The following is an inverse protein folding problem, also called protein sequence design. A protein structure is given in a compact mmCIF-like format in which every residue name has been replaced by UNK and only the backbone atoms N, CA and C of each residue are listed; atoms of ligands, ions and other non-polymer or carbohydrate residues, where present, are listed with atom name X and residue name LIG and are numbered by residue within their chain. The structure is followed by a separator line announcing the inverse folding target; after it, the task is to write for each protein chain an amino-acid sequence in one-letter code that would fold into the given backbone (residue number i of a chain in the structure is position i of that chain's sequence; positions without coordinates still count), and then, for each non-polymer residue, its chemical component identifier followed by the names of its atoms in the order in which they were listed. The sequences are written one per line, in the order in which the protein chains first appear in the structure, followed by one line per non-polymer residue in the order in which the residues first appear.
data_IF_401791729818
#
_entry.id   IF_401791729818
#
_cell.length_a   1.000
_cell.length_b   1.000
_cell.length_c   1.000
_cell.angle_alpha   90.00
_cell.angle_beta   90.00
_cell.angle_gamma   90.00
#
_symmetry.space_group_name_H-M   'P 1'
#
loop_
_entity.id
_entity.type
_entity.pdbx_description
1 polymer ?
#
# COMPACT_ATOMS: atom_id res chain seq x y z
N UNK A 1 16.05 -89.65 -15.36
CA UNK A 1 15.13 -89.26 -14.54
C UNK A 1 15.78 -88.36 -13.51
N UNK A 2 15.41 -86.99 -13.53
CA UNK A 2 15.26 -86.28 -12.18
C UNK A 2 15.27 -84.78 -12.89
N UNK A 3 14.17 -83.87 -12.77
CA UNK A 3 14.14 -82.55 -13.62
C UNK A 3 14.71 -81.65 -12.04
N UNK A 4 15.72 -80.44 -12.52
CA UNK A 4 16.06 -79.65 -11.89
C UNK A 4 15.33 -78.17 -12.14
N UNK A 5 14.65 -77.31 -10.99
CA UNK A 5 14.13 -76.06 -11.83
C UNK A 5 14.85 -75.32 -11.53
N UNK A 6 14.65 -74.43 -12.81
CA UNK A 6 14.90 -73.22 -12.79
C UNK A 6 14.37 -71.98 -11.46
N UNK A 7 15.30 -71.33 -10.80
CA UNK A 7 14.74 -70.15 -10.02
C UNK A 7 15.27 -68.97 -10.69
N UNK A 8 14.56 -68.22 -11.54
CA UNK A 8 15.10 -66.75 -11.78
C UNK A 8 14.22 -66.15 -10.70
N UNK A 9 15.73 -65.59 -10.01
CA UNK A 9 15.19 -64.05 -9.04
C UNK A 9 15.21 -63.25 -10.18
N UNK A 10 14.38 -62.17 -10.06
CA UNK A 10 13.65 -60.71 -10.45
C UNK A 10 14.64 -60.03 -9.56
N UNK A 11 15.56 -59.46 -9.60
CA UNK A 11 15.92 -58.54 -9.31
C UNK A 11 15.17 -56.97 -9.66
N UNK A 12 14.44 -56.63 -9.08
CA UNK A 12 13.82 -55.40 -8.95
C UNK A 12 15.00 -54.14 -8.46
N UNK A 13 15.23 -53.47 -9.18
CA UNK A 13 16.09 -52.43 -8.59
C UNK A 13 14.93 -50.95 -9.02
N UNK A 14 15.24 -50.94 -7.37
CA UNK A 14 14.05 -49.60 -6.84
C UNK A 14 15.39 -48.42 -7.09
N UNK A 15 14.56 -47.74 -8.48
CA UNK A 15 15.15 -45.92 -8.77
C UNK A 15 14.64 -44.92 -7.51
N UNK A 16 15.99 -44.75 -6.74
CA UNK A 16 15.21 -43.47 -5.64
C UNK A 16 15.75 -42.50 -6.81
N UNK A 17 14.70 -41.86 -7.29
CA UNK A 17 14.56 -40.66 -7.92
C UNK A 17 14.95 -39.76 -6.55
N UNK A 18 16.16 -38.83 -6.74
CA UNK A 18 16.11 -37.54 -5.77
C UNK A 18 14.75 -36.74 -5.36
N UNK A 19 14.05 -36.40 -4.20
CA UNK A 19 13.59 -35.13 -4.49
C UNK A 19 14.22 -33.78 -4.52
N UNK A 20 14.61 -33.61 -5.02
CA UNK A 20 15.03 -32.16 -5.38
C UNK A 20 13.95 -30.84 -4.61
N UNK A 21 14.49 -30.96 -3.04
CA UNK A 21 13.98 -29.71 -2.40
C UNK A 21 14.35 -28.72 -2.40
N UNK A 22 13.70 -27.92 -3.50
CA UNK A 22 13.72 -26.55 -3.72
C UNK A 22 13.60 -25.97 -2.58
N UNK A 23 13.86 -25.02 -2.02
CA UNK A 23 13.96 -24.35 -0.92
C UNK A 23 12.71 -23.15 -1.56
N UNK A 24 11.70 -23.46 -0.97
CA UNK A 24 10.14 -22.51 -0.97
C UNK A 24 11.20 -21.43 0.18
N UNK A 25 11.46 -20.63 -0.85
CA UNK A 25 11.43 -19.01 0.00
C UNK A 25 9.84 -18.45 0.04
N UNK A 26 9.67 -18.81 1.72
CA UNK A 26 8.32 -18.58 2.24
C UNK A 26 8.27 -16.85 1.98
N UNK A 27 7.55 -16.75 1.08
CA UNK A 27 6.79 -15.39 0.66
C UNK A 27 6.48 -14.83 1.99
N UNK A 28 6.88 -13.47 2.38
CA UNK A 28 6.87 -12.52 3.19
C UNK A 28 5.37 -12.65 3.80
N UNK A 29 5.24 -12.83 4.75
CA UNK A 29 3.32 -13.03 5.19
C UNK A 29 3.12 -11.91 6.19
N UNK A 30 2.53 -11.41 6.00
CA UNK A 30 1.43 -9.82 7.12
C UNK A 30 0.20 -10.82 7.09
N UNK A 31 0.06 -10.85 8.71
CA UNK A 31 -1.54 -11.23 8.49
C UNK A 31 -2.64 -10.22 7.95
N UNK A 32 -3.76 -10.44 7.40
CA UNK A 32 -4.51 -9.34 7.25
C UNK A 32 -5.11 -8.77 8.38
N UNK A 33 -5.65 -7.34 8.06
CA UNK A 33 -5.92 -6.80 9.52
C UNK A 33 -7.68 -7.07 9.40
N UNK A 34 -8.00 -7.02 10.65
CA UNK A 34 -9.49 -7.46 11.26
C UNK A 34 -9.92 -6.65 11.83
N UNK A 35 -11.49 -6.33 11.46
CA UNK A 35 -12.57 -5.63 12.03
C UNK A 35 -12.34 -5.08 13.21
N UNK A 36 -12.39 -3.57 13.58
CA UNK A 36 -11.96 -2.97 14.84
C UNK A 36 -10.41 -3.09 14.83
N UNK A 37 -9.29 -2.97 14.12
CA UNK A 37 -8.10 -3.00 13.90
C UNK A 37 -7.62 -1.29 14.50
N UNK A 38 -6.97 -0.64 14.76
CA UNK A 38 -6.57 0.45 14.68
C UNK A 38 -4.98 0.39 14.39
N UNK A 39 -4.83 0.72 13.15
CA UNK A 39 -3.41 0.92 12.36
C UNK A 39 -2.49 2.02 12.62
N UNK A 40 -1.79 1.81 12.87
CA UNK A 40 -0.24 3.18 12.99
C UNK A 40 0.75 2.79 12.12
N UNK A 41 0.97 3.92 11.18
CA UNK A 41 2.08 3.68 10.06
C UNK A 41 2.86 4.51 10.89
N UNK A 42 4.29 3.82 11.44
CA UNK A 42 5.24 5.05 12.17
C UNK A 42 6.22 5.08 11.01
N UNK A 43 6.82 5.70 10.39
CA UNK A 43 8.18 6.36 9.79
C UNK A 43 8.59 7.67 9.80
N UNK A 44 9.25 8.14 8.64
CA UNK A 44 9.77 9.57 8.23
C UNK A 44 9.07 9.90 7.03
N UNK A 45 9.73 11.30 6.86
CA UNK A 45 8.91 11.55 5.53
C UNK A 45 8.18 10.35 4.33
N UNK A 46 8.60 9.26 4.50
CA UNK A 46 7.77 8.72 3.35
C UNK A 46 6.72 8.46 3.85
N UNK A 47 6.50 8.08 5.28
CA UNK A 47 5.31 7.65 5.12
C UNK A 47 4.59 9.15 5.61
N UNK A 48 4.92 10.15 6.13
CA UNK A 48 4.62 11.51 6.32
C UNK A 48 4.13 12.19 5.20
N UNK A 49 4.39 12.27 4.14
CA UNK A 49 4.14 12.65 2.71
C UNK A 49 3.65 11.88 1.88
N UNK A 50 3.54 10.43 1.92
CA UNK A 50 3.19 9.29 1.02
C UNK A 50 1.88 9.02 1.10
N UNK A 51 1.43 8.25 0.33
CA UNK A 51 -0.10 7.91 0.38
C UNK A 51 -0.10 6.04 0.13
N UNK A 52 0.87 5.89 0.89
CA UNK A 52 0.75 3.86 0.54
C UNK A 52 -0.36 3.29 1.37
N UNK A 53 -0.21 3.93 2.92
CA UNK A 53 -1.23 3.69 3.76
C UNK A 53 -3.08 3.86 3.54
N UNK A 54 -2.81 4.82 3.19
CA UNK A 54 -4.43 5.42 2.68
C UNK A 54 -4.86 4.91 1.19
N UNK A 55 -3.75 4.36 0.31
CA UNK A 55 -3.86 3.40 -0.31
C UNK A 55 -4.39 1.86 0.13
N UNK A 56 -3.36 1.56 0.97
CA UNK A 56 -3.88 0.51 1.83
C UNK A 56 -5.32 0.03 2.78
N UNK A 57 -5.61 1.49 3.29
CA UNK A 57 -6.81 1.39 3.99
C UNK A 57 -7.99 1.70 2.83
N UNK A 58 -7.68 2.25 1.72
CA UNK A 58 -8.37 2.31 0.53
C UNK A 58 -9.09 1.07 -0.08
N UNK A 59 -8.04 0.09 -0.03
CA UNK A 59 -8.44 -1.85 -0.73
C UNK A 59 -9.50 -1.78 0.42
N UNK A 60 -9.26 -1.85 1.64
CA UNK A 60 -9.62 -2.95 2.70
C UNK A 60 -11.54 -1.75 2.56
N UNK A 61 -11.49 -0.74 2.29
CA UNK A 61 -12.61 -0.03 2.63
C UNK A 61 -13.70 -0.60 1.10
N UNK A 62 -12.58 -1.07 0.38
CA UNK A 62 -13.99 -1.03 -1.37
C UNK A 62 -13.84 -2.62 -0.97
N UNK A 63 -12.84 -3.18 -0.84
CA UNK A 63 -12.78 -4.86 -1.10
C UNK A 63 -13.48 -5.32 0.37
N UNK A 64 -13.85 -4.78 1.61
CA UNK A 64 -14.07 -5.66 2.96
C UNK A 64 -15.22 -4.26 3.40
N UNK A 65 -16.22 -4.05 2.84
CA UNK A 65 -17.38 -2.77 2.92
C UNK A 65 -17.64 -3.07 4.31
N UNK A 66 -17.82 -4.13 5.13
CA UNK A 66 -18.20 -4.72 6.72
C UNK A 66 -17.12 -4.54 7.69
N UNK A 67 -15.68 -4.44 7.08
CA UNK A 67 -14.71 -4.59 7.83
C UNK A 67 -14.19 -3.22 8.38
N UNK A 68 -14.98 -2.82 9.34
CA UNK A 68 -14.43 -1.35 9.45
C UNK A 68 -13.03 -1.08 10.51
N UNK A 69 -11.71 -0.26 9.64
CA UNK A 69 -10.77 0.07 10.30
C UNK A 69 -10.73 1.29 10.54
N UNK A 70 -9.51 1.63 11.60
CA UNK A 70 -9.05 2.86 11.55
C UNK A 70 -7.30 2.78 11.50
N UNK A 71 -6.90 3.60 10.62
CA UNK A 71 -5.68 4.17 10.14
C UNK A 71 -4.82 5.07 10.38
N UNK A 72 -3.72 5.28 10.82
CA UNK A 72 -3.35 6.72 11.21
C UNK A 72 -2.02 7.02 10.48
N UNK A 73 -1.53 8.18 9.59
CA UNK A 73 -0.60 8.48 9.23
C UNK A 73 0.41 8.83 10.89
N UNK A 74 1.28 8.54 11.06
CA UNK A 74 2.59 8.57 12.29
C UNK A 74 3.88 8.64 11.51
N UNK A 75 4.25 9.56 10.50
CA UNK A 75 4.71 9.72 9.60
C UNK A 75 5.66 11.06 10.28
N UNK A 76 6.61 11.45 10.58
CA UNK A 76 7.51 12.86 10.60
C UNK A 76 8.60 13.18 9.88
N UNK A 77 8.71 14.38 8.96
CA UNK A 77 9.81 14.52 7.56
C UNK A 77 11.73 14.41 8.35
N UNK A 78 12.13 13.59 7.91
CA UNK A 78 13.56 13.90 8.49
C UNK A 78 14.01 12.55 9.59
N UNK A 79 13.04 12.06 10.19
CA UNK A 79 12.96 10.76 11.11
C UNK A 79 14.02 9.81 11.04
N UNK A 80 14.85 9.97 12.03
CA UNK A 80 15.69 8.40 12.10
C UNK A 80 15.47 7.70 13.06
N UNK A 81 15.05 6.45 14.00
CA UNK A 81 15.07 5.98 15.10
C UNK A 81 14.79 6.81 16.16
N UNK A 82 15.84 7.38 16.21
CA UNK A 82 16.04 8.07 17.49
C UNK A 82 14.88 9.46 17.82
N UNK A 83 14.56 9.93 16.77
CA UNK A 83 13.64 11.08 16.19
C UNK A 83 12.33 9.97 16.81
N UNK A 84 11.39 9.35 15.90
CA UNK A 84 10.58 8.07 16.04
C UNK A 84 9.82 7.51 17.88
N UNK A 85 11.39 7.40 18.53
CA UNK A 85 11.32 6.77 19.64
C UNK A 85 11.17 8.16 20.86
N UNK A 86 11.64 9.39 20.56
CA UNK A 86 11.41 10.54 21.66
C UNK A 86 10.08 11.35 21.20
N UNK A 87 8.72 11.02 20.56
CA UNK A 87 7.97 11.17 20.40
C UNK A 87 6.77 10.14 19.97
N UNK A 88 7.60 8.55 20.26
CA UNK A 88 6.32 7.34 20.47
C UNK A 88 5.15 7.55 21.32
N UNK A 89 5.54 7.71 22.33
CA UNK A 89 4.11 7.73 23.51
C UNK A 89 3.03 8.90 23.20
N UNK A 90 3.56 9.86 23.01
CA UNK A 90 2.80 11.21 22.71
C UNK A 90 1.43 11.45 21.09
N UNK A 91 2.45 11.12 20.15
CA UNK A 91 2.31 10.88 18.96
C UNK A 91 1.43 9.69 18.34
N UNK A 92 2.20 8.34 19.10
CA UNK A 92 2.00 6.88 18.25
C UNK A 92 1.20 6.45 19.17
N UNK A 93 1.27 6.04 20.66
CA UNK A 93 0.43 5.28 21.43
C UNK A 93 -1.18 6.44 21.77
N UNK A 94 -0.36 7.45 21.61
CA UNK A 94 -1.97 8.15 21.98
C UNK A 94 -2.93 7.66 20.64
N UNK A 95 -2.98 7.11 19.78
CA UNK A 95 -3.80 6.84 18.79
C UNK A 95 -4.42 5.47 19.30
N UNK A 96 -3.95 4.70 20.22
CA UNK A 96 -4.92 3.50 20.56
C UNK A 96 -4.55 2.44 19.85
N UNK A 97 -3.02 2.38 19.46
CA UNK A 97 -2.98 1.27 18.04
C UNK A 97 -3.66 -0.54 18.38
N UNK A 98 -3.72 -0.93 17.70
CA UNK A 98 -3.67 -2.65 17.71
C UNK A 98 -2.72 -3.36 17.19
N UNK A 99 -2.28 -2.79 15.98
CA UNK A 99 -1.56 -2.88 15.06
C UNK A 99 -0.66 -1.57 14.25
N UNK A 100 0.64 -1.97 15.03
CA UNK A 100 1.81 -0.76 14.52
C UNK A 100 2.60 -1.13 13.14
N UNK A 101 2.94 -0.31 12.41
CA UNK A 101 3.88 -0.90 11.32
C UNK A 101 4.85 0.07 12.09
N UNK A 102 6.27 -0.27 11.51
CA UNK A 102 7.35 0.67 12.20
C UNK A 102 8.57 0.56 11.45
N UNK A 103 8.86 1.52 10.33
CA UNK A 103 10.02 1.94 9.58
C UNK A 103 10.90 2.83 9.90
N UNK A 104 11.98 2.63 9.28
CA UNK A 104 13.59 3.44 9.43
C UNK A 104 13.94 3.12 8.50
N UNK A 105 15.40 4.01 8.42
CA UNK A 105 16.73 3.30 7.78
C UNK A 105 16.77 4.66 6.82
N UNK A 106 15.97 5.12 5.96
CA UNK A 106 16.12 6.30 4.81
C UNK A 106 17.22 7.48 5.59
N UNK A 107 16.68 8.08 6.97
CA UNK A 107 17.88 9.40 7.07
C UNK A 107 18.81 8.71 8.18
N UNK A 108 18.83 7.36 8.49
CA UNK A 108 19.58 6.58 9.47
C UNK A 108 20.85 6.99 9.08
N UNK A 109 20.74 6.43 7.77
CA UNK A 109 22.34 5.94 6.61
C UNK A 109 22.67 7.20 6.61
N UNK A 110 22.01 8.67 6.85
CA UNK A 110 22.90 9.71 6.18
C UNK A 110 22.74 10.21 4.82
N UNK A 111 23.16 11.17 4.06
CA UNK A 111 23.34 11.55 2.15
C UNK A 111 24.58 11.97 2.02
N UNK A 112 25.27 13.38 1.81
CA UNK A 112 26.24 13.61 0.81
C UNK A 112 26.85 13.31 1.32
N UNK A 113 27.37 12.80 2.46
CA UNK A 113 29.18 11.80 2.66
C UNK A 113 29.45 11.12 2.08
N UNK A 114 28.33 10.28 1.10
CA UNK A 114 28.47 9.52 0.25
C UNK A 114 29.67 9.79 -1.07
N UNK A 115 29.61 10.91 -1.11
CA UNK A 115 29.98 11.61 -2.15
C UNK A 115 31.58 12.05 -1.65
N UNK A 116 32.04 11.63 -0.69
CA UNK A 116 33.24 11.97 0.56
C UNK A 116 34.30 10.64 -0.25
N UNK A 117 35.56 11.18 0.11
CA UNK A 117 36.70 9.88 -0.39
C UNK A 117 36.40 8.59 1.36
N UNK A 118 36.12 9.30 2.04
CA UNK A 118 35.94 8.37 3.72
C UNK A 118 34.55 7.69 3.58
N UNK A 119 33.51 8.14 2.23
CA UNK A 119 32.30 7.17 2.65
C UNK A 119 32.21 5.99 3.12
N UNK A 120 32.81 4.88 2.74
CA UNK A 120 33.20 3.70 3.67
C UNK A 120 33.57 3.82 5.10
N UNK A 121 34.24 4.89 5.49
CA UNK A 121 33.98 5.18 7.20
C UNK A 121 32.58 5.52 7.17
N UNK A 122 32.29 6.37 7.17
CA UNK A 122 31.38 7.16 7.17
C UNK A 122 29.64 5.92 7.18
N UNK A 123 29.37 5.14 6.16
CA UNK A 123 28.45 4.29 5.85
C UNK A 123 28.61 3.20 7.68
N UNK A 124 29.48 2.90 7.94
CA UNK A 124 30.14 1.96 9.00
C UNK A 124 29.89 2.39 10.14
N UNK A 125 30.22 3.65 10.53
CA UNK A 125 29.39 4.84 11.47
C UNK A 125 28.05 5.04 11.58
N UNK A 126 27.58 4.99 10.41
CA UNK A 126 26.06 5.12 10.22
C UNK A 126 25.20 4.19 10.85
N UNK A 127 25.94 2.76 10.03
CA UNK A 127 24.80 1.67 10.80
C UNK A 127 25.52 1.56 12.10
N UNK A 128 26.26 1.47 12.67
CA UNK A 128 26.57 1.73 14.27
C UNK A 128 25.58 2.52 14.79
N UNK A 129 25.35 3.61 14.68
CA UNK A 129 24.78 4.37 14.99
C UNK A 129 23.25 4.14 14.85
N UNK A 130 22.65 3.36 13.55
CA UNK A 130 21.52 3.45 13.62
C UNK A 130 21.23 1.59 14.31
N UNK A 131 21.91 1.27 14.98
CA UNK A 131 22.16 -0.22 15.78
C UNK A 131 21.83 0.09 17.16
N UNK A 132 22.47 1.29 17.25
CA UNK A 132 22.46 1.55 18.90
C UNK A 132 21.09 2.47 18.98
N UNK A 133 20.63 3.63 18.03
CA UNK A 133 19.61 3.79 18.18
C UNK A 133 17.84 2.91 18.11
N UNK A 134 18.40 1.86 17.33
CA UNK A 134 17.48 0.67 16.68
C UNK A 134 16.96 0.19 18.11
N UNK A 135 18.18 -0.25 18.82
CA UNK A 135 18.28 -1.20 20.15
C UNK A 135 17.41 -0.44 20.99
N UNK A 136 17.23 0.81 21.23
CA UNK A 136 16.52 1.59 21.86
C UNK A 136 14.80 1.40 21.93
N UNK A 137 14.69 1.79 20.45
CA UNK A 137 13.58 1.53 19.69
C UNK A 137 12.61 -0.17 20.51
N UNK A 138 13.93 -1.43 19.67
CA UNK A 138 13.57 -2.80 20.10
C UNK A 138 12.96 -2.75 21.68
N UNK A 139 13.48 -2.08 22.71
CA UNK A 139 13.16 -2.51 24.30
C UNK A 139 11.88 -1.70 24.28
N UNK A 140 11.68 -0.61 23.52
CA UNK A 140 10.87 -0.16 23.58
C UNK A 140 8.95 -0.55 23.11
N UNK A 141 9.93 -1.49 22.30
CA UNK A 141 8.06 -2.10 21.49
C UNK A 141 8.00 -3.53 21.86
N UNK A 142 8.59 -3.81 22.67
CA UNK A 142 8.95 -5.16 23.31
C UNK A 142 8.31 -4.97 24.64
N UNK A 143 8.40 -3.63 25.23
CA UNK A 143 7.59 -3.57 26.52
C UNK A 143 5.49 -2.96 25.80
N UNK A 144 5.43 -3.38 24.92
CA UNK A 144 3.78 -2.97 24.30
C UNK A 144 3.44 -4.50 24.42
N UNK A 145 1.82 -4.08 24.99
CA UNK A 145 1.34 -5.49 24.89
C UNK A 145 0.41 -5.57 24.11
N UNK A 146 -0.10 -6.54 23.83
CA UNK A 146 -1.63 -6.21 22.86
C UNK A 146 -1.35 -5.70 21.76
N UNK A 147 -0.25 -5.30 21.15
CA UNK A 147 -0.11 -4.56 20.12
C UNK A 147 0.79 -5.74 18.75
N UNK A 148 -0.32 -6.05 17.72
CA UNK A 148 0.70 -6.62 16.64
C UNK A 148 1.81 -5.63 15.69
N UNK A 149 2.68 -5.90 15.74
CA UNK A 149 3.83 -5.37 15.34
C UNK A 149 4.16 -6.09 14.18
N UNK A 150 4.36 -4.74 13.12
CA UNK A 150 4.72 -5.34 11.51
C UNK A 150 6.23 -4.26 11.44
N UNK A 151 7.39 -4.76 11.35
CA UNK A 151 8.22 -4.22 11.30
C UNK A 151 8.64 -4.51 9.72
N UNK A 152 9.13 -3.40 8.62
CA UNK A 152 8.82 -2.80 7.59
C UNK A 152 10.31 -2.08 7.20
N UNK A 153 11.35 -3.22 6.26
CA UNK A 153 12.59 -2.28 5.74
C UNK A 153 11.58 -1.33 4.47
N UNK A 154 12.35 -0.01 4.44
CA UNK A 154 12.54 1.13 4.08
C UNK A 154 12.24 0.94 2.46
N UNK A 155 11.33 1.44 1.53
CA UNK A 155 11.92 2.11 0.09
C UNK A 155 12.95 2.48 -0.17
N UNK A 156 13.64 2.17 -1.01
CA UNK A 156 15.11 2.16 -1.68
C UNK A 156 15.33 4.06 -1.76
N UNK A 157 16.67 4.12 -1.46
CA UNK A 157 17.27 4.93 -2.22
C UNK A 157 17.53 4.59 -3.61
N UNK A 158 17.37 5.14 -4.67
CA UNK A 158 17.57 5.28 -5.81
C UNK A 158 18.78 5.26 -6.56
N UNK A 159 19.92 4.69 -6.65
CA UNK A 159 21.25 4.30 -6.66
C UNK A 159 21.27 3.89 -8.51
N UNK A 160 20.23 3.58 -8.97
CA UNK A 160 20.57 2.77 -10.22
C UNK A 160 20.21 4.00 -11.47
N UNK A 161 19.23 4.39 -11.36
CA UNK A 161 18.53 5.58 -12.46
C UNK A 161 19.60 6.39 -13.01
N UNK A 162 19.40 6.83 -13.92
CA UNK A 162 20.12 7.75 -14.98
C UNK A 162 20.00 8.88 -15.44
N UNK A 163 18.73 9.57 -14.66
CA UNK A 163 18.27 10.86 -15.34
C UNK A 163 18.55 12.16 -14.45
N UNK A 164 20.08 11.37 -13.63
CA UNK A 164 20.91 13.15 -13.15
C UNK A 164 22.19 12.25 -12.59
N UNK A 165 23.00 12.98 -12.54
CA UNK A 165 24.56 12.30 -11.89
C UNK A 165 24.44 12.63 -10.10
N UNK A 166 23.42 12.92 -9.29
CA UNK A 166 23.39 13.23 -7.94
C UNK A 166 23.30 11.92 -7.26
N UNK A 167 24.09 11.21 -7.48
CA UNK A 167 24.17 9.46 -7.12
C UNK A 167 24.72 9.56 -5.51
N UNK A 168 24.34 9.46 -4.77
CA UNK A 168 24.64 9.20 -3.66
C UNK A 168 25.06 7.15 -3.33
N UNK A 169 26.46 6.75 -3.89
CA UNK A 169 26.82 5.68 -4.19
C UNK A 169 26.91 4.61 -3.16
N UNK A 170 26.12 3.87 -2.93
CA UNK A 170 26.58 2.67 -2.08
C UNK A 170 25.60 3.00 -0.92
N UNK A 171 24.68 4.69 -0.99
CA UNK A 171 24.21 4.49 0.03
C UNK A 171 22.68 3.30 0.31
N UNK A 172 22.15 3.10 -0.88
CA UNK A 172 21.00 1.77 -0.48
C UNK A 172 21.75 0.41 -0.38
N UNK A 173 22.57 0.53 -0.32
CA UNK A 173 23.60 -1.04 0.15
C UNK A 173 23.44 -0.64 1.77
N UNK A 174 24.04 0.13 2.10
CA UNK A 174 23.96 0.50 4.00
C UNK A 174 22.50 0.74 4.10
N UNK A 175 21.33 0.63 3.84
CA UNK A 175 20.18 0.54 4.04
C UNK A 175 19.88 -0.64 3.60
N UNK A 176 19.91 -1.72 2.96
CA UNK A 176 19.90 -2.99 3.48
C UNK A 176 20.48 -3.51 4.42
N UNK A 177 21.50 -3.54 5.13
CA UNK A 177 22.26 -3.56 6.13
C UNK A 177 21.35 -3.12 7.43
N UNK A 178 20.66 -1.92 7.15
CA UNK A 178 19.84 -1.27 8.58
C UNK A 178 18.93 -2.17 8.71
N UNK A 179 18.11 -2.71 7.06
CA UNK A 179 16.64 -3.84 7.31
C UNK A 179 17.59 -4.71 7.78
N UNK A 180 18.23 -5.82 6.97
CA UNK A 180 19.17 -6.63 7.75
C UNK A 180 18.73 -6.77 9.66
N UNK A 181 19.31 -5.62 9.99
CA UNK A 181 18.59 -5.26 12.03
C UNK A 181 17.03 -5.28 11.97
N UNK A 182 16.49 -4.90 11.06
CA UNK A 182 14.96 -5.07 11.10
C UNK A 182 14.35 -6.68 11.51
N UNK A 183 14.96 -6.89 9.96
CA UNK A 183 14.48 -8.59 9.89
C UNK A 183 15.03 -9.23 11.47
N UNK A 184 16.26 -9.19 11.26
CA UNK A 184 16.92 -10.04 12.27
C UNK A 184 15.97 -9.57 13.89
N UNK A 185 15.97 -8.71 14.03
CA UNK A 185 14.89 -7.79 15.63
C UNK A 185 13.53 -8.49 15.46
N UNK A 186 12.95 -8.24 14.08
CA UNK A 186 11.66 -8.99 13.77
C UNK A 186 11.65 -10.56 13.77
N UNK A 187 12.22 -11.01 13.50
CA UNK A 187 12.33 -12.73 13.53
C UNK A 187 12.71 -13.12 15.54
N UNK A 188 13.51 -12.06 15.89
CA UNK A 188 14.11 -12.68 17.47
C UNK A 188 12.85 -12.40 18.69
N UNK A 189 11.92 -11.36 18.29
CA UNK A 189 10.72 -10.89 18.87
C UNK A 189 9.66 -11.72 17.60
N UNK A 190 9.43 -12.20 17.10
CA UNK A 190 8.12 -12.80 16.89
C UNK A 190 7.61 -12.51 16.21
N UNK A 191 7.82 -10.96 15.49
CA UNK A 191 7.34 -9.56 14.76
C UNK A 191 6.62 -10.09 13.51
N UNK A 192 5.99 -9.60 12.54
CA UNK A 192 5.79 -9.72 10.95
C UNK A 192 7.31 -8.78 10.26
N UNK A 193 7.20 -8.68 9.42
CA UNK A 193 8.23 -8.25 8.79
C UNK A 193 8.35 -8.66 7.16
N UNK A 194 8.49 -7.46 6.19
CA UNK A 194 8.37 -6.56 5.44
C UNK A 194 9.37 -6.26 4.85
N UNK A 195 9.90 -6.41 3.59
CA UNK A 195 11.12 -5.86 2.95
C UNK A 195 10.54 -5.17 1.61
N UNK A 196 10.15 -3.78 1.84
CA UNK A 196 9.93 -3.24 0.35
C UNK A 196 10.80 -2.56 -0.40
N UNK A 197 12.07 -3.12 0.47
CA UNK A 197 13.84 -2.44 -0.48
C UNK A 197 14.09 -3.16 -1.89
N UNK A 198 14.42 -4.43 -1.65
CA UNK A 198 14.57 -5.07 -2.39
C UNK A 198 13.51 -5.10 -3.44
N UNK A 199 12.10 -5.64 -3.88
CA UNK A 199 11.06 -5.56 -4.84
C UNK A 199 10.96 -4.40 -5.05
N UNK A 200 11.18 -3.29 -5.00
CA UNK A 200 10.94 -2.13 -5.19
C UNK A 200 12.38 -1.66 -6.63
N UNK A 201 13.69 -1.91 -5.73
CA UNK A 201 14.71 -2.26 -6.32
C UNK A 201 14.49 -2.97 -8.04
N UNK A 202 14.21 -3.83 -7.89
CA UNK A 202 13.67 -5.11 -8.78
C UNK A 202 12.65 -4.36 -9.59
N UNK A 203 11.83 -3.95 -9.47
CA UNK A 203 10.85 -2.74 -9.97
C UNK A 203 11.71 -1.67 -10.62
N UNK A 204 11.87 -0.93 -10.51
CA UNK A 204 13.27 0.28 -11.06
C UNK A 204 13.41 -0.54 -11.98
N UNK A 205 14.49 -1.41 -11.60
CA UNK A 205 15.92 -1.76 -13.04
C UNK A 205 15.00 -3.10 -13.73
N UNK A 206 13.82 -3.30 -13.80
CA UNK A 206 12.88 -4.35 -14.96
C UNK A 206 12.69 -2.78 -15.66
N UNK A 207 12.15 -1.75 -15.19
CA UNK A 207 11.96 -0.47 -15.76
C UNK A 207 12.85 0.02 -16.93
N UNK A 208 13.93 0.07 -16.34
CA UNK A 208 15.27 0.71 -16.56
C UNK A 208 16.13 0.03 -17.66
N UNK A 209 15.65 -1.45 -17.88
CA UNK A 209 16.29 -1.63 -19.29
C UNK A 209 15.74 -1.28 -20.30
N UNK A 210 14.44 -0.88 -20.08
CA UNK A 210 13.88 -0.19 -21.49
C UNK A 210 13.84 1.28 -20.95
N UNK A 211 13.98 2.21 -19.91
CA UNK A 211 14.20 3.54 -19.70
C UNK A 211 15.14 3.72 -18.80
N UNK A 212 16.73 3.85 -18.98
CA UNK A 212 17.44 3.77 -17.72
C UNK A 212 17.04 5.04 -17.07
N UNK A 213 16.49 5.97 -17.47
CA UNK A 213 16.32 7.39 -16.27
C UNK A 213 14.64 7.05 -15.67
N UNK A 214 13.91 6.12 -15.82
CA UNK A 214 12.98 5.68 -14.67
C UNK A 214 13.27 5.44 -13.35
N UNK A 215 12.40 5.85 -12.46
CA UNK A 215 12.28 5.60 -11.45
C UNK A 215 10.88 6.06 -10.30
N UNK A 216 10.96 4.81 -9.97
CA UNK A 216 9.42 4.87 -8.94
C UNK A 216 9.89 6.21 -7.52
N UNK A 217 11.38 6.34 -7.36
CA UNK A 217 11.45 7.01 -6.20
C UNK A 217 11.59 8.27 -6.40
N UNK A 218 10.74 9.08 -7.24
CA UNK A 218 10.95 10.57 -7.58
C UNK A 218 12.09 11.06 -7.82
N UNK A 219 12.24 12.70 -8.00
CA UNK A 219 13.42 13.34 -8.94
C UNK A 219 14.45 13.68 -7.68
N UNK A 220 14.54 13.32 -6.76
CA UNK A 220 15.18 12.94 -5.33
C UNK A 220 16.00 12.38 -5.15
N UNK A 221 15.96 11.01 -5.56
CA UNK A 221 15.80 9.86 -5.07
C UNK A 221 15.82 9.12 -3.81
N UNK A 222 14.66 10.05 -2.95
CA UNK A 222 14.49 9.85 -1.81
C UNK A 222 13.31 9.41 -1.73
N UNK A 223 11.98 10.02 -2.13
CA UNK A 223 11.01 10.01 -1.92
C UNK A 223 9.96 9.40 -3.21
N UNK A 224 8.82 8.49 -2.60
CA UNK A 224 8.65 7.62 -3.98
C UNK A 224 7.32 8.52 -4.70
N UNK A 225 7.27 8.57 -5.41
CA UNK A 225 5.87 9.28 -5.98
C UNK A 225 4.98 8.38 -6.05
N UNK A 226 3.27 8.93 -6.42
CA UNK A 226 2.24 8.29 -5.70
C UNK A 226 2.28 7.06 -6.87
N UNK A 227 2.97 6.73 -8.16
CA UNK A 227 2.91 5.17 -8.32
C UNK A 227 3.83 4.39 -7.64
N UNK A 228 4.77 5.17 -6.81
CA UNK A 228 5.86 4.43 -6.04
C UNK A 228 5.28 4.28 -4.61
N UNK A 229 4.35 5.05 -3.99
CA UNK A 229 3.27 4.82 -3.19
C UNK A 229 2.55 3.69 -3.20
N UNK A 230 2.01 3.42 -4.39
CA UNK A 230 0.64 2.77 -4.81
C UNK A 230 1.80 1.13 -4.89
N UNK A 231 2.89 1.07 -5.57
CA UNK A 231 3.79 -0.07 -5.78
C UNK A 231 4.22 -0.54 -3.98
N UNK A 232 4.68 0.30 -3.06
CA UNK A 232 4.96 0.29 -1.67
C UNK A 232 3.15 -0.54 -0.77
N UNK A 233 2.17 0.04 -1.45
CA UNK A 233 0.28 -0.46 -1.06
C UNK A 233 0.15 -2.05 -1.76
N UNK A 234 0.57 -1.69 -3.16
CA UNK A 234 0.56 -3.65 -3.41
C UNK A 234 1.46 -4.76 -3.38
N UNK A 235 2.60 -4.40 -2.57
CA UNK A 235 3.86 -5.13 -1.97
C UNK A 235 3.02 -5.61 -0.64
N UNK A 236 2.52 -4.71 -0.24
CA UNK A 236 2.07 -4.97 1.47
C UNK A 236 0.89 -5.89 1.32
N UNK A 237 -0.33 -5.57 0.26
CA UNK A 237 -1.56 -6.14 0.14
C UNK A 237 -1.22 -7.54 -0.56
N UNK A 238 -0.22 -7.66 -1.31
CA UNK A 238 0.82 -9.01 -1.61
C UNK A 238 1.35 -10.18 -0.28
N UNK A 239 2.19 -9.00 0.29
CA UNK A 239 2.26 -10.06 1.64
C UNK A 239 1.46 -10.27 2.71
N UNK A 240 -0.21 -9.57 2.85
CA UNK A 240 -1.62 -9.92 3.13
C UNK A 240 -2.24 -11.06 2.39
N UNK A 241 -1.45 -11.30 1.80
CA UNK A 241 -2.35 -12.52 0.68
C UNK A 241 -3.75 -12.57 0.31
N UNK A 242 -3.66 -10.68 -0.19
CA UNK A 242 -4.85 -10.16 -1.00
C UNK A 242 -5.10 -10.03 -2.72
N UNK A 243 -3.77 -11.09 -2.92
CA UNK A 243 -3.56 -10.72 -4.68
C UNK A 243 -4.43 -12.12 -4.72
N UNK A 244 -5.27 -11.80 -5.94
CA UNK A 244 -6.29 -12.84 -6.35
C UNK A 244 -7.70 -12.40 -5.88
N UNK A 245 -7.68 -12.26 -4.76
CA UNK A 245 -9.32 -12.04 -4.51
C UNK A 245 -9.92 -11.22 -5.14
N UNK A 246 -11.81 -12.16 -5.57
CA UNK A 246 -12.01 -11.39 -6.54
C UNK A 246 -13.23 -10.12 -5.63
N UNK A 247 -13.18 -9.33 -6.56
CA UNK A 247 -14.42 -8.18 -6.47
C UNK A 247 -15.77 -8.30 -7.03
N UNK A 248 -16.04 -9.20 -7.79
CA UNK A 248 -17.13 -10.84 -8.37
C UNK A 248 -16.52 -11.47 -9.21
N UNK A 249 -16.77 -12.43 -9.60
CA UNK A 249 -16.69 -13.53 -10.17
C UNK A 249 -18.32 -13.90 -10.63
N UNK A 250 -18.09 -13.64 -12.42
CA UNK A 250 -19.37 -14.01 -12.83
C UNK A 250 -19.53 -14.74 -14.17
N UNK A 251 -19.80 -16.05 -14.24
CA UNK A 251 -20.40 -16.94 -15.36
C UNK A 251 -21.68 -17.02 -15.28
N UNK A 252 -22.03 -16.83 -16.41
CA UNK A 252 -23.51 -17.19 -17.55
C UNK A 252 -23.13 -17.78 -18.84
N UNK A 253 -24.30 -19.17 -18.60
CA UNK A 253 -24.19 -19.07 -20.30
C UNK A 253 -25.89 -18.98 -20.68
N UNK A 254 -25.94 -18.03 -21.65
CA UNK A 254 -26.76 -17.02 -22.22
C UNK A 254 -27.56 -18.17 -22.94
N UNK A 255 -27.32 -19.34 -23.58
CA UNK A 255 -27.94 -20.52 -24.37
C UNK A 255 -28.75 -21.04 -23.22
N UNK A 256 -28.85 -21.51 -22.45
CA UNK A 256 -29.63 -21.77 -21.37
C UNK A 256 -30.26 -21.06 -20.14
N UNK A 257 -29.55 -19.68 -20.18
CA UNK A 257 -29.96 -19.07 -19.07
C UNK A 257 -29.16 -19.31 -17.70
N UNK A 258 -28.23 -20.34 -17.78
CA UNK A 258 -27.99 -20.42 -16.24
C UNK A 258 -26.84 -19.59 -16.19
N UNK A 259 -26.78 -19.36 -14.24
CA UNK A 259 -24.96 -18.99 -13.74
C UNK A 259 -24.30 -20.05 -13.59
N UNK A 260 -23.54 -20.33 -14.36
CA UNK A 260 -22.63 -21.44 -13.96
C UNK A 260 -21.24 -20.95 -12.65
N UNK A 261 -21.15 -19.75 -12.91
CA UNK A 261 -20.66 -19.37 -10.90
C UNK A 261 -21.13 -18.12 -10.87
N UNK A 262 -20.50 -17.81 -9.49
CA UNK A 262 -21.27 -16.63 -8.63
C UNK A 262 -20.23 -16.76 -7.85
N UNK A 263 -19.13 -15.71 -7.92
CA UNK A 263 -17.88 -16.02 -6.61
C UNK A 263 -17.83 -14.64 -5.98
N UNK A 264 -18.10 -14.29 -4.63
CA UNK A 264 -17.98 -13.56 -3.95
C UNK A 264 -19.46 -11.79 -4.96
N UNK A 265 -20.24 -12.41 -5.48
CA UNK A 265 -21.22 -11.86 -6.22
C UNK A 265 -22.88 -12.46 -5.45
N UNK A 266 -23.92 -12.19 -6.09
CA UNK A 266 -25.49 -12.78 -6.20
C UNK A 266 -26.15 -12.36 -7.59
N UNK A 267 -25.47 -13.26 -8.51
CA UNK A 267 -26.25 -13.44 -9.46
C UNK A 267 -28.13 -13.45 -8.97
N UNK A 268 -28.87 -12.94 -10.03
CA UNK A 268 -31.05 -12.50 -9.80
C UNK A 268 -30.73 -12.45 -11.56
N UNK A 269 -32.68 -12.77 -11.33
CA UNK A 269 -33.23 -12.39 -12.49
C UNK A 269 -32.42 -12.55 -13.76
N UNK A 270 -32.21 -13.56 -14.29
CA UNK A 270 -31.58 -13.43 -15.66
C UNK A 270 -32.70 -14.00 -15.90
N UNK A 271 -32.78 -13.42 -17.51
CA UNK A 271 -33.60 -13.73 -18.45
C UNK A 271 -32.60 -12.97 -20.05
N UNK A 272 -33.23 -14.22 -20.44
CA UNK A 272 -32.51 -14.28 -22.30
C UNK A 272 -34.15 -13.58 -22.61
N UNK A 273 -32.89 -12.09 -23.83
CA UNK A 273 -33.66 -11.66 -24.51
C UNK A 273 -33.72 -12.09 -25.97
N UNK A 274 -34.98 -11.39 -26.82
CA UNK A 274 -34.39 -11.99 -28.28
C UNK A 274 -33.04 -12.14 -28.77
N UNK A 275 -32.13 -10.82 -28.20
CA UNK A 275 -31.12 -10.26 -29.23
C UNK A 275 -30.00 -10.40 -27.52
N UNK A 276 -30.07 -11.44 -26.55
CA UNK A 276 -29.15 -11.13 -25.74
C UNK A 276 -29.44 -12.08 -24.67
N UNK A 277 -29.18 -11.34 -23.38
CA UNK A 277 -28.72 -11.59 -22.00
C UNK A 277 -29.48 -10.64 -21.07
N UNK A 278 -29.98 -10.45 -20.12
CA UNK A 278 -30.18 -9.38 -18.71
C UNK A 278 -30.23 -10.17 -17.59
N UNK A 279 -29.08 -9.38 -16.78
CA UNK A 279 -29.37 -10.15 -15.50
C UNK A 279 -29.23 -9.30 -14.09
N UNK A 280 -29.32 -9.02 -12.89
CA UNK A 280 -29.36 -8.50 -12.38
C UNK A 280 -27.76 -9.11 -11.16
N UNK A 281 -26.91 -7.98 -10.82
CA UNK A 281 -25.60 -8.40 -10.04
C UNK A 281 -25.40 -7.93 -8.82
N UNK A 282 -25.12 -7.99 -7.39
CA UNK A 282 -24.57 -7.35 -6.36
C UNK A 282 -23.33 -8.96 -5.91
N UNK A 283 -22.70 -7.29 -6.45
CA UNK A 283 -21.14 -7.68 -5.65
C UNK A 283 -20.74 -7.54 -4.47
N UNK A 284 -20.42 -8.39 -3.79
CA UNK A 284 -20.16 -8.78 -2.21
C UNK A 284 -18.92 -7.36 -2.08
N UNK A 285 -18.18 -6.65 -2.99
CA UNK A 285 -17.21 -5.84 -2.74
C UNK A 285 -16.98 -4.88 -3.90
N UNK A 286 -16.64 -3.35 -3.35
CA UNK A 286 -16.16 -2.91 -5.24
C UNK A 286 -14.42 -2.84 -5.46
N UNK A 287 -14.40 -2.34 -6.73
CA UNK A 287 -13.13 -2.36 -7.45
C UNK A 287 -12.27 -1.40 -6.41
N UNK A 288 -10.83 -1.49 -7.00
CA UNK A 288 -9.84 -0.65 -6.27
C UNK A 288 -9.48 0.19 -6.91
N UNK A 289 -9.71 1.45 -6.69
CA UNK A 289 -10.05 2.69 -8.09
C UNK A 289 -8.48 3.03 -8.05
N UNK A 290 -7.95 3.76 -9.02
CA UNK A 290 -6.96 4.18 -9.53
C UNK A 290 -6.88 6.03 -9.51
N UNK A 291 -6.46 6.47 -8.87
CA UNK A 291 -6.07 7.89 -8.81
C UNK A 291 -5.30 7.91 -10.25
N UNK A 292 -5.88 9.07 -10.86
CA UNK A 292 -4.60 9.92 -12.05
C UNK A 292 -4.23 11.54 -11.92
N UNK A 293 -4.50 11.84 -10.37
CA UNK A 293 -3.96 12.83 -10.36
C UNK A 293 -2.72 12.66 -8.82
N UNK A 294 -1.53 13.20 -9.38
CA UNK A 294 -0.60 13.09 -7.88
C UNK A 294 -1.42 14.23 -6.63
N UNK A 295 -1.09 13.55 -5.90
CA UNK A 295 -1.49 14.23 -4.29
C UNK A 295 0.08 14.38 -3.69
N UNK A 296 -0.41 14.67 -2.69
CA UNK A 296 0.53 15.12 -1.42
C UNK A 296 2.08 15.61 -1.79
N UNK A 297 2.82 14.70 -1.50
CA UNK A 297 4.69 14.77 -2.15
C UNK A 297 4.84 14.63 -3.69
N UNK A 298 3.66 13.67 -4.18
CA UNK A 298 3.83 13.05 -5.36
C UNK A 298 3.47 14.27 -6.17
N UNK A 299 4.55 14.43 -7.03
CA UNK A 299 4.30 15.94 -7.76
C UNK A 299 4.37 15.57 -9.59
N UNK A 300 4.48 14.41 -9.94
CA UNK A 300 5.04 13.90 -10.81
C UNK A 300 3.91 12.98 -11.78
N UNK A 301 3.66 12.14 -11.01
CA UNK A 301 2.60 10.76 -11.23
C UNK A 301 1.63 10.34 -10.56
N UNK A 302 0.77 10.13 -11.08
CA UNK A 302 -0.28 9.78 -10.49
C UNK A 302 -0.57 7.93 -9.97
N UNK A 303 -1.22 7.53 -8.83
CA UNK A 303 -1.25 6.14 -8.64
C UNK A 303 -1.67 5.22 -9.46
N UNK A 304 -2.33 5.72 -10.80
CA UNK A 304 -2.44 4.69 -11.72
C UNK A 304 -1.28 4.34 -13.03
N UNK A 305 -0.84 4.89 -12.81
CA UNK A 305 1.02 4.68 -13.61
C UNK A 305 1.28 3.20 -13.06
N UNK A 306 1.09 3.15 -11.89
CA UNK A 306 1.70 1.56 -11.23
C UNK A 306 1.44 0.53 -12.24
N UNK A 307 0.24 0.51 -12.94
CA UNK A 307 -0.32 -0.11 -14.26
C UNK A 307 1.13 -0.67 -14.79
N UNK A 308 1.81 0.38 -15.55
CA UNK A 308 2.75 0.19 -16.25
C UNK A 308 4.45 -1.00 -16.03
N UNK A 309 4.30 -0.55 -14.27
CA UNK A 309 4.94 -1.35 -13.85
C UNK A 309 4.86 -2.76 -13.21
N UNK A 310 3.84 -2.83 -12.67
CA UNK A 310 3.04 -4.26 -12.51
C UNK A 310 1.84 -3.86 -13.26
N UNK A 311 2.26 -5.24 -14.94
CA UNK A 311 0.71 -4.52 -15.51
C UNK A 311 -0.10 -5.59 -15.56
N UNK A 312 -0.10 -6.69 -14.24
CA UNK A 312 -0.91 -7.70 -13.48
C UNK A 312 -1.80 -6.36 -12.66
N UNK A 313 -1.63 -5.61 -12.56
CA UNK A 313 -2.13 -4.85 -10.90
C UNK A 313 -3.31 -4.88 -10.75
N UNK A 314 -4.22 -4.50 -11.69
CA UNK A 314 -5.61 -4.38 -11.94
C UNK A 314 -5.99 -5.90 -11.68
N UNK A 315 -5.22 -6.96 -12.05
CA UNK A 315 -6.28 -8.43 -12.47
C UNK A 315 -5.63 -9.04 -10.67
N UNK A 316 -4.48 -8.65 -10.27
CA UNK A 316 -4.33 -9.19 -8.99
C UNK A 316 -5.57 -8.47 -7.53
N UNK A 317 -5.26 -7.09 -7.51
CA UNK A 317 -5.99 -6.21 -6.18
C UNK A 317 -7.37 -5.94 -6.83
N UNK A 318 -7.78 -6.26 -8.37
CA UNK A 318 -9.58 -5.35 -8.21
C UNK A 318 -9.97 -6.20 -9.29
N UNK A 319 -9.76 -7.64 -9.43
CA UNK A 319 -10.83 -8.54 -10.36
C UNK A 319 -12.28 -8.78 -10.33
N UNK A 320 -12.71 -7.72 -11.05
CA UNK A 320 -14.58 -8.23 -11.46
C UNK A 320 -14.88 -8.79 -12.56
N UNK A 321 -14.61 -10.17 -12.57
CA UNK A 321 -14.28 -10.91 -13.55
C UNK A 321 -16.18 -11.31 -14.39
N UNK A 322 -16.31 -11.15 -15.94
CA UNK A 322 -17.56 -11.46 -16.68
C UNK A 322 -17.32 -12.18 -17.46
N UNK A 323 -17.50 -13.75 -17.32
CA UNK A 323 -17.94 -14.62 -18.49
C UNK A 323 -19.13 -14.63 -18.47
N UNK A 324 -19.57 -14.88 -20.31
CA UNK A 324 -20.78 -15.06 -21.09
C UNK A 324 -20.74 -16.08 -22.25
N UNK A 325 -20.72 -17.42 -22.32
CA UNK A 325 -21.28 -18.26 -22.90
C UNK A 325 -22.58 -17.88 -23.99
N UNK A 326 -22.55 -18.36 -24.83
CA UNK A 326 -23.51 -18.83 -25.51
C UNK A 326 -24.29 -17.88 -26.78
N UNK A 327 -23.53 -16.87 -26.70
CA UNK A 327 -24.09 -15.34 -27.47
C UNK A 327 -23.18 -15.59 -28.94
N UNK A 328 -23.51 -14.61 -29.46
CA UNK A 328 -23.25 -14.64 -31.09
C UNK A 328 -22.67 -13.20 -31.59
N UNK A 329 -21.88 -13.32 -32.38
CA UNK A 329 -21.82 -11.80 -32.84
C UNK A 329 -20.92 -10.76 -31.90
N UNK A 330 -20.79 -9.56 -32.42
CA UNK A 330 -20.87 -8.56 -31.74
C UNK A 330 -22.23 -8.14 -30.90
N UNK A 331 -21.42 -7.71 -29.34
CA UNK A 331 -22.87 -7.64 -28.37
C UNK A 331 -22.54 -6.28 -27.62
N UNK A 332 -23.09 -5.26 -27.47
CA UNK A 332 -23.10 -4.36 -26.87
C UNK A 332 -23.54 -4.25 -25.15
N UNK A 333 -22.45 -4.46 -24.51
CA UNK A 333 -22.52 -4.41 -22.32
C UNK A 333 -22.84 -3.12 -21.96
N UNK A 334 -23.84 -3.05 -21.34
CA UNK A 334 -24.51 -2.06 -20.61
C UNK A 334 -24.58 -2.26 -19.26
N UNK A 335 -24.41 -1.43 -18.12
CA UNK A 335 -24.62 -1.38 -17.13
C UNK A 335 -25.10 -0.40 -16.15
N UNK A 336 -26.53 -0.41 -15.53
CA UNK A 336 -27.58 0.08 -15.02
C UNK A 336 -28.00 1.33 -16.70
N UNK A 337 -28.17 1.28 -17.84
CA UNK A 337 -28.14 1.67 -18.95
C UNK A 337 -27.33 2.47 -19.15
N UNK A 338 -25.90 2.38 -18.99
CA UNK A 338 -24.68 2.89 -19.19
C UNK A 338 -24.27 2.19 -20.07
N UNK A 339 -23.85 2.28 -21.18
CA UNK A 339 -22.99 1.41 -22.39
C UNK A 339 -21.82 1.45 -21.59
N UNK A 340 -21.27 0.52 -21.58
CA UNK A 340 -19.61 -0.10 -21.43
C UNK A 340 -18.33 -0.14 -22.39
N UNK A 341 -19.45 -1.29 -23.11
CA UNK A 341 -18.03 -1.63 -24.28
C UNK A 341 -19.09 -2.63 -25.51
N UNK A 342 -18.86 -2.16 -27.02
CA UNK A 342 -18.58 -2.98 -27.67
C UNK A 342 -17.65 -4.63 -27.88
N UNK A 343 -18.39 -5.43 -27.02
CA UNK A 343 -17.45 -6.69 -27.15
C UNK A 343 -17.87 -8.34 -28.35
N UNK A 344 -17.15 -8.64 -28.74
CA UNK A 344 -17.11 -9.90 -29.35
C UNK A 344 -17.81 -11.05 -28.66
N UNK A 345 -18.29 -11.94 -28.93
CA UNK A 345 -19.15 -13.27 -28.24
C UNK A 345 -17.41 -13.79 -28.04
N UNK A 346 -16.40 -14.23 -28.50
CA UNK A 346 -15.54 -14.37 -28.54
C UNK A 346 -14.72 -13.81 -26.82
N UNK A 347 -14.83 -12.82 -26.85
CA UNK A 347 -14.04 -12.08 -25.91
C UNK A 347 -14.52 -11.99 -24.64
N UNK A 348 -16.09 -12.18 -24.99
CA UNK A 348 -16.88 -12.49 -23.55
C UNK A 348 -17.21 -13.74 -23.32
N UNK A 349 -16.79 -14.77 -24.04
CA UNK A 349 -16.39 -16.20 -23.56
C UNK A 349 -15.51 -16.41 -23.27
N UNK A 350 -13.98 -15.85 -23.39
CA UNK A 350 -12.95 -15.60 -22.65
C UNK A 350 -12.61 -15.12 -21.50
N UNK A 351 -13.64 -14.40 -20.88
CA UNK A 351 -13.43 -13.66 -19.28
C UNK A 351 -13.47 -11.94 -19.83
N UNK A 352 -13.95 -11.30 -19.16
CA UNK A 352 -13.17 -9.75 -19.06
C UNK A 352 -13.24 -9.61 -17.93
N UNK A 353 -12.01 -8.38 -17.01
CA UNK A 353 -12.10 -7.77 -16.26
C UNK A 353 -12.52 -6.49 -15.91
N UNK A 354 -13.93 -5.67 -15.46
CA UNK A 354 -14.82 -5.06 -15.58
C UNK A 354 -14.24 -3.75 -14.60
N UNK A 355 -13.37 -4.11 -13.83
CA UNK A 355 -12.37 -2.49 -13.22
C UNK A 355 -11.31 -2.17 -14.41
N UNK A 356 -11.24 -2.79 -15.41
CA UNK A 356 -10.83 -1.60 -16.17
C UNK A 356 -11.23 -0.48 -17.10
N UNK A 357 -12.87 -0.87 -16.54
CA UNK A 357 -13.70 0.34 -17.29
C UNK A 357 -14.34 1.34 -16.54
N UNK A 358 -13.54 2.10 -16.12
CA UNK A 358 -14.01 3.56 -15.26
C UNK A 358 -15.38 4.28 -15.10
N UNK A 359 -15.96 3.76 -15.80
CA UNK A 359 -17.10 4.94 -15.93
C UNK A 359 -18.10 3.27 -15.94
N UNK A 360 -18.06 2.43 -15.01
CA UNK A 360 -18.89 1.46 -14.64
C UNK A 360 -19.24 2.11 -13.30
N UNK A 361 -21.04 2.17 -13.05
CA UNK A 361 -21.92 2.96 -11.89
C UNK A 361 -21.08 2.32 -10.72
N UNK A 362 -20.27 0.93 -10.61
CA UNK A 362 -19.22 0.84 -9.57
C UNK A 362 -18.19 1.23 -9.17
N UNK A 363 -17.47 1.37 -10.27
CA UNK A 363 -16.25 1.84 -10.54
C UNK A 363 -16.32 3.25 -9.86
N UNK A 364 -17.42 4.14 -10.16
CA UNK A 364 -17.88 5.54 -9.71
C UNK A 364 -18.35 5.74 -8.63
N UNK A 365 -18.78 4.63 -8.06
CA UNK A 365 -18.95 4.36 -6.36
C UNK A 365 -17.96 3.98 -5.91
N UNK A 366 -16.76 3.35 -6.20
CA UNK A 366 -15.67 3.32 -5.53
C UNK A 366 -14.59 4.34 -5.62
N UNK A 367 -14.63 5.26 -6.64
CA UNK A 367 -14.67 7.08 -7.04
C UNK A 367 -14.65 7.42 -6.14
N UNK A 368 -16.20 7.67 -5.35
CA UNK A 368 -16.37 8.98 -4.65
C UNK A 368 -15.54 8.12 -3.21
N UNK A 369 -15.62 6.80 -2.79
CA UNK A 369 -15.22 6.40 -1.34
C UNK A 369 -13.78 6.84 -1.54
N UNK A 370 -12.82 7.27 -2.83
CA UNK A 370 -11.57 7.32 -2.99
C UNK A 370 -11.36 9.01 -2.44
N UNK A 371 -12.42 9.68 -3.49
CA UNK A 371 -12.38 11.37 -2.89
C UNK A 371 -12.56 11.42 -1.82
N UNK A 372 -13.60 10.81 -0.42
CA UNK A 372 -13.92 10.79 0.48
C UNK A 372 -12.18 10.55 1.72
N UNK A 373 -11.58 9.75 0.96
CA UNK A 373 -10.17 8.89 1.73
C UNK A 373 -9.28 10.51 1.33
N UNK A 374 -9.05 10.81 0.47
CA UNK A 374 -8.44 11.70 0.00
C UNK A 374 -8.59 13.04 0.87
N UNK A 375 -10.07 13.23 1.18
CA UNK A 375 -10.48 14.35 1.70
C UNK A 375 -9.65 14.44 3.41
N UNK A 376 -10.29 13.49 3.74
CA UNK A 376 -9.68 12.55 5.38
C UNK A 376 -8.30 12.88 5.24
N UNK A 377 -7.70 12.40 4.13
CA UNK A 377 -6.01 12.45 4.50
C UNK A 377 -5.41 14.06 4.29
N UNK A 378 -5.97 14.84 3.84
CA UNK A 378 -5.63 16.12 3.44
C UNK A 378 -6.28 17.11 5.04
N UNK A 379 -6.95 16.41 5.80
CA UNK A 379 -7.39 16.61 7.14
C UNK A 379 -6.42 16.52 8.13
N UNK A 380 -5.56 14.77 7.68
CA UNK A 380 -4.40 14.47 8.75
C UNK A 380 -3.02 15.09 8.34
N UNK A 381 -2.95 15.20 7.56
CA UNK A 381 -1.70 15.92 6.87
C UNK A 381 -1.86 17.19 7.68
N UNK A 382 -2.68 17.99 8.23
CA UNK A 382 -2.58 18.95 8.97
C UNK A 382 -1.93 18.43 10.43
N UNK A 383 -2.01 17.89 10.73
CA UNK A 383 -1.86 17.18 12.36
C UNK A 383 -0.34 16.33 12.13
N UNK A 384 0.23 15.93 11.06
CA UNK A 384 1.55 15.19 10.23
C UNK A 384 2.46 17.08 10.47
N UNK A 385 2.61 18.14 9.76
CA UNK A 385 2.82 19.06 9.58
C UNK A 385 3.17 19.84 11.29
N UNK A 386 1.75 19.41 12.23
CA UNK A 386 1.59 19.85 13.69
C UNK A 386 3.21 19.41 13.93
N UNK A 387 3.08 18.07 14.39
CA UNK A 387 3.95 17.07 14.42
C UNK A 387 5.36 17.12 14.22
N UNK A 388 5.63 17.37 13.09
CA UNK A 388 7.12 18.00 12.47
C UNK A 388 7.81 19.35 13.30
N UNK A 389 6.24 20.05 13.15
CA UNK A 389 7.39 21.51 14.11
C UNK A 389 7.24 21.14 15.52
N UNK A 390 6.42 20.46 15.79
CA UNK A 390 6.26 20.83 17.60
C UNK A 390 7.76 19.92 17.93
N UNK A 391 8.08 18.73 17.31
CA UNK A 391 9.10 17.57 17.77
C UNK A 391 10.34 17.85 17.24
N UNK A 392 10.81 18.93 15.85
CA UNK A 392 12.00 19.12 15.15
C UNK A 392 12.07 20.52 15.74
N UNK A 393 11.24 21.61 16.43
CA UNK A 393 11.60 22.77 16.26
C UNK A 393 11.01 23.19 17.93
N UNK A 394 9.86 22.82 18.34
CA UNK A 394 9.64 23.33 19.05
C UNK A 394 9.66 22.36 20.77
N UNK A 395 9.47 21.13 20.50
CA UNK A 395 10.63 20.40 21.81
C UNK A 395 11.80 20.57 22.44
N UNK A 396 12.88 20.64 20.91
CA UNK A 396 14.13 21.28 21.38
C UNK A 396 14.55 22.83 22.08
N UNK A 397 13.30 23.82 21.71
CA UNK A 397 13.37 25.15 22.43
C UNK A 397 12.67 25.33 23.80
N UNK A 398 11.91 23.44 23.97
CA UNK A 398 11.32 23.87 25.46
C UNK A 398 10.08 23.99 25.27
N UNK A 399 9.54 23.71 24.19
CA UNK A 399 8.04 24.39 24.16
C UNK A 399 6.67 23.33 23.53
N UNK A 400 7.16 22.21 23.84
CA UNK A 400 6.50 21.15 23.07
C UNK A 400 5.10 21.00 23.30
N UNK A 401 3.81 21.44 22.90
CA UNK A 401 2.52 21.20 22.82
C UNK A 401 1.86 22.65 23.43
N UNK A 402 3.20 23.63 23.76
CA UNK A 402 3.14 25.21 24.79
C UNK A 402 2.44 26.06 23.36
N UNK A 403 1.02 26.34 24.18
CA UNK A 403 0.22 26.99 23.40
C UNK A 403 -0.04 28.42 23.75
N UNK A 404 1.19 28.94 24.48
CA UNK A 404 1.26 30.15 24.98
C UNK A 404 2.04 31.19 24.09
N UNK A 405 1.73 32.44 24.80
CA UNK A 405 2.26 33.75 23.52
C UNK A 405 3.53 33.48 23.96
N UNK A 406 4.78 33.06 24.39
CA UNK A 406 5.70 33.13 24.65
C UNK A 406 6.26 31.87 23.49
N UNK A 407 5.43 30.64 23.51
CA UNK A 407 5.37 29.64 22.63
C UNK A 407 5.56 30.24 20.94
N UNK A 408 4.43 30.95 20.73
CA UNK A 408 3.93 31.52 19.81
C UNK A 408 5.02 32.54 18.96
N UNK A 409 5.83 33.01 20.30
CA UNK A 409 7.25 34.71 20.08
C UNK A 409 8.31 33.34 19.65
N UNK A 410 8.83 32.02 19.84
CA UNK A 410 9.39 31.50 19.54
C UNK A 410 10.01 30.99 19.08
N UNK A 411 8.08 30.47 18.05
CA UNK A 411 8.09 30.10 16.87
C UNK A 411 8.62 30.92 15.55
N UNK A 412 7.88 32.22 16.01
CA UNK A 412 7.95 33.17 14.79
C UNK A 412 9.45 33.41 14.57
N UNK A 413 10.56 33.51 16.06
CA UNK A 413 11.76 33.80 15.73
C UNK A 413 12.35 32.37 14.84
N UNK A 414 12.22 31.04 15.57
CA UNK A 414 12.30 30.31 14.71
C UNK A 414 12.31 30.51 12.88
N UNK A 415 11.02 30.49 12.68
CA UNK A 415 11.03 30.82 10.93
C UNK A 415 12.07 31.69 10.70
N UNK A 416 12.44 32.89 11.18
CA UNK A 416 13.68 33.53 10.57
C UNK A 416 15.12 32.92 10.00
N UNK A 417 14.56 32.79 8.51
CA UNK A 417 15.86 32.44 8.11
C UNK A 417 15.48 31.08 7.71
N UNK A 418 14.48 30.21 8.19
CA UNK A 418 13.89 28.99 7.74
C UNK A 418 12.82 28.96 6.83
N UNK A 419 12.61 29.60 5.19
CA UNK A 419 11.68 29.25 4.87
C UNK A 419 10.26 28.17 4.80
N UNK A 420 11.03 27.14 5.02
CA UNK A 420 10.13 25.96 5.25
C UNK A 420 9.37 25.80 6.39
N UNK A 421 10.40 26.44 7.22
CA UNK A 421 9.69 26.31 8.74
C UNK A 421 8.14 27.77 8.62
N UNK A 422 8.55 28.60 8.23
CA UNK A 422 7.84 29.57 7.68
C UNK A 422 6.56 29.33 7.02
N UNK A 423 6.43 28.53 6.08
CA UNK A 423 5.58 28.18 4.97
C UNK A 423 4.44 26.99 5.92
N UNK A 424 5.10 26.54 7.06
CA UNK A 424 3.94 25.87 7.93
C UNK A 424 3.33 27.22 9.36
N UNK A 425 3.18 28.12 8.71
CA UNK A 425 3.18 28.81 9.87
C UNK A 425 1.44 29.10 9.91
N UNK A 426 0.61 28.76 8.80
CA UNK A 426 -1.28 28.45 8.61
C UNK A 426 -1.11 27.42 9.53
N UNK A 427 -0.68 26.37 9.36
CA UNK A 427 -1.12 25.17 10.24
C UNK A 427 -0.80 25.20 11.76
N UNK A 428 0.38 25.78 11.63
CA UNK A 428 0.88 26.11 13.87
C UNK A 428 -0.21 27.19 13.84
N UNK A 429 -0.64 28.20 13.69
CA UNK A 429 -1.44 28.78 14.14
C UNK A 429 -2.97 28.41 14.46
N UNK A 430 -3.56 27.48 13.54
CA UNK A 430 -4.36 26.90 13.83
C UNK A 430 -4.50 25.57 14.93
N UNK A 431 -3.29 24.71 14.56
CA UNK A 431 -3.13 23.65 15.17
C UNK A 431 -2.41 23.97 16.79
N UNK A 432 -1.92 24.99 17.07
CA UNK A 432 -1.68 25.30 18.40
C UNK A 432 -2.95 24.98 19.23
N UNK A 433 -4.28 25.20 18.49
CA UNK A 433 -5.13 25.43 19.79
C UNK A 433 -5.85 24.07 20.20
N UNK A 434 -5.97 23.23 21.15
CA UNK A 434 -6.42 21.75 20.88
C UNK A 434 -7.59 21.61 20.82
N UNK A 435 -8.60 22.91 20.61
CA UNK A 435 -9.72 22.71 20.29
C UNK A 435 -10.39 22.59 19.12
N UNK A 436 -9.07 23.44 18.14
CA UNK A 436 -9.35 23.31 16.29
C UNK A 436 -8.68 21.44 16.47
N UNK A 437 -7.74 21.23 16.78
CA UNK A 437 -7.17 19.80 16.66
C UNK A 437 -8.26 18.61 17.02
N UNK A 438 -9.05 18.95 18.13
CA UNK A 438 -10.53 17.98 18.42
C UNK A 438 -11.58 18.11 17.21
N UNK A 439 -11.74 19.69 16.77
CA UNK A 439 -12.47 19.74 15.80
C UNK A 439 -12.32 18.67 14.21
N UNK A 440 -11.24 18.98 13.85
CA UNK A 440 -10.49 18.20 12.71
C UNK A 440 -10.33 16.73 13.06
N UNK A 441 -9.95 16.04 14.41
CA UNK A 441 -10.23 14.94 14.96
C UNK A 441 -11.49 14.22 14.55
N UNK A 442 -13.04 14.71 15.16
CA UNK A 442 -14.34 14.64 14.36
C UNK A 442 -14.36 14.82 12.88
N UNK A 443 -13.92 15.47 11.92
CA UNK A 443 -14.31 15.83 10.69
C UNK A 443 -13.60 14.48 10.37
N UNK A 444 -12.27 14.00 10.63
CA UNK A 444 -11.77 12.89 10.49
C UNK A 444 -12.64 11.54 10.17
N UNK A 445 -12.77 11.64 11.71
CA UNK A 445 -14.37 10.25 11.90
C UNK A 445 -15.39 10.78 11.19
N UNK A 446 -15.91 11.65 10.95
CA UNK A 446 -17.14 12.17 10.19
C UNK A 446 -17.33 11.57 8.42
N UNK A 447 -15.80 11.90 8.11
CA UNK A 447 -15.58 11.55 6.78
C UNK A 447 -15.48 9.62 6.80
N UNK A 448 -14.96 9.24 7.56
CA UNK A 448 -14.81 7.61 7.52
C UNK A 448 -16.26 7.28 7.91
N UNK A 449 -17.16 7.63 8.32
CA UNK A 449 -18.58 7.63 8.60
C UNK A 449 -19.12 7.12 7.34
N UNK A 450 -19.15 8.60 6.57
CA UNK A 450 -19.58 8.62 5.30
C UNK A 450 -19.23 7.42 4.27
N UNK A 451 -17.25 7.41 4.59
CA UNK A 451 -17.27 6.63 3.66
C UNK A 451 -17.64 4.47 3.78
N UNK A 452 -17.88 4.50 4.97
CA UNK A 452 -18.62 3.11 5.29
C UNK A 452 -19.78 3.15 5.05
N UNK A 453 -20.66 4.31 5.41
CA UNK A 453 -22.28 4.63 4.50
C UNK A 453 -22.39 4.21 3.07
N UNK A 454 -21.23 4.82 2.11
CA UNK A 454 -21.20 5.29 0.78
C UNK A 454 -20.48 3.70 -0.05
N UNK A 455 -19.65 3.13 0.83
CA UNK A 455 -18.96 1.73 0.45
C UNK A 455 -19.47 0.70 0.01
N UNK A 456 -21.02 0.37 0.75
CA UNK A 456 -22.02 -0.48 0.62
C UNK A 456 -22.15 -0.87 -1.17
N UNK A 457 -21.92 -2.22 -0.99
CA UNK A 457 -22.59 -2.57 -3.24
C UNK A 457 -23.71 -2.40 -3.32
N UNK A 458 -24.15 -1.94 -4.27
CA UNK A 458 -25.16 -1.77 -4.28
C UNK A 458 -25.90 -2.72 -6.08
N UNK A 459 -26.82 -3.39 -5.94
CA UNK A 459 -27.40 -3.67 -7.18
C UNK A 459 -27.22 -3.14 -8.47
N UNK A 460 -26.57 -3.58 -9.40
CA UNK A 460 -26.84 -3.55 -10.63
C UNK A 460 -27.37 -4.30 -12.01
N UNK A 461 -28.16 -3.80 -12.87
CA UNK A 461 -28.38 -4.36 -13.91
C UNK A 461 -27.46 -4.44 -15.14
N UNK A 462 -27.28 -5.77 -15.60
CA UNK A 462 -26.81 -5.96 -16.75
C UNK A 462 -27.48 -6.39 -17.74
N UNK A 463 -27.05 -5.70 -19.16
CA UNK A 463 -27.93 -6.19 -20.03
C UNK A 463 -26.74 -5.93 -21.56
N UNK A 464 -26.84 -7.48 -21.85
CA UNK A 464 -25.73 -7.81 -22.78
C UNK A 464 -26.64 -7.52 -24.64
N UNK A 465 -26.56 -7.06 -25.56
CA UNK A 465 -27.15 -6.84 -26.66
C UNK A 465 -27.03 -6.71 -27.71
N UNK A 466 -26.94 -7.85 -28.77
CA UNK A 466 -26.33 -8.07 -30.26
C UNK A 466 -26.77 -6.75 -30.79
N UNK A 467 -25.64 -6.46 -31.59
CA UNK A 467 -25.94 -5.43 -32.38
C UNK A 467 -26.13 -5.84 -34.17
#
# INVERSE_FOLDING_TARGET
MIYGKNNMKKLFTLLLLPLAVFPRVLAQSIAPFQKGDRVTFVGNSITDGGHYHSYIWLYYMTHFPGMRLWMANCGVGGDTAKEILARFDDDVLSKNPTVLTFTFGMNDTGYYEYNNADSAAFARQKLQEARERFALCEEKLKSLKGIRMVMIGTSPYDQTSTFNDNIFAHKNDNMQRVIALQEEAAKRNGWEFLDLNKPMVALNMKQQESDPAYTLIGSDRIHPDNDGHMAIAYLFLQAQGMKGKKVADMQLDAASGKVTRAENCRISKVKKTADGLQFDCLAASLPFPLDTVPHGWGFNNGAAKVTKVIPTFIDDLSDEHLTVTGLSGNLELSIDGIVIDTLSSATLSTGINLSRYRHTPQYQQALTVMALNETRWEVERRFREWAWVNYDFMMPAGFLNDNSEQAARKFRELCKGNDWLASKRGTYDQMVRPEVREAYEKEMDLLVDHIYELNQPKQHTFLLRKL
#
